data_IF_241489429227
#
_entry.id   IF_241489429227
#
_cell.length_a   1.000
_cell.length_b   1.000
_cell.length_c   1.000
_cell.angle_alpha   90.00
_cell.angle_beta   90.00
_cell.angle_gamma   90.00
#
_symmetry.space_group_name_H-M   'P 1'
#
loop_
_entity.id
_entity.type
_entity.pdbx_description
1 polymer ?
#
# COMPACT_ATOMS: atom_id res chain seq x y z
N UNK A 1 -24.44 14.28 2.87
CA UNK A 1 -24.13 12.71 2.19
C UNK A 1 -22.94 12.44 2.11
N UNK A 2 -22.67 11.35 2.88
CA UNK A 2 -20.96 10.64 3.03
C UNK A 2 -20.89 9.70 1.41
N UNK A 3 -19.58 10.53 1.28
CA UNK A 3 -19.19 9.74 -0.03
C UNK A 3 -18.00 8.66 0.48
N UNK A 4 -17.93 8.22 1.56
CA UNK A 4 -16.96 7.42 2.39
C UNK A 4 -17.60 6.63 3.53
N UNK A 5 -17.39 5.61 3.68
CA UNK A 5 -17.99 4.37 4.34
C UNK A 5 -17.23 4.55 5.74
N UNK A 6 -18.37 4.37 6.48
CA UNK A 6 -17.34 4.73 8.21
C UNK A 6 -16.12 3.98 8.27
N UNK A 7 -15.97 2.73 7.71
CA UNK A 7 -14.93 2.10 7.85
C UNK A 7 -13.49 2.81 7.23
N UNK A 8 -13.91 3.56 6.23
CA UNK A 8 -12.56 4.60 5.74
C UNK A 8 -12.62 5.91 6.85
N UNK A 9 -13.79 6.68 7.18
CA UNK A 9 -13.82 7.45 8.08
C UNK A 9 -13.11 6.94 9.47
N UNK A 10 -13.28 6.10 9.97
CA UNK A 10 -12.46 5.22 11.15
C UNK A 10 -10.80 5.31 10.94
N UNK A 11 -10.51 4.85 9.54
CA UNK A 11 -9.00 4.63 9.63
C UNK A 11 -8.82 5.95 9.43
N UNK A 12 -9.31 7.34 8.72
CA UNK A 12 -8.82 8.08 8.50
C UNK A 12 -8.52 9.16 9.86
N UNK A 13 -10.12 8.71 10.73
CA UNK A 13 -9.77 9.70 12.44
C UNK A 13 -8.83 9.27 13.24
N UNK A 14 -8.69 7.66 12.95
CA UNK A 14 -7.65 6.82 13.72
C UNK A 14 -7.00 5.93 13.10
N UNK A 15 -5.77 6.56 12.11
CA UNK A 15 -5.13 5.68 11.56
C UNK A 15 -4.13 5.11 11.96
N UNK A 16 -4.23 3.31 11.81
CA UNK A 16 -3.54 2.60 12.39
C UNK A 16 -2.10 2.13 12.36
N UNK A 17 -1.02 1.72 12.84
CA UNK A 17 0.44 1.68 12.17
C UNK A 17 1.10 3.35 11.56
N UNK A 18 0.67 4.26 11.78
CA UNK A 18 1.26 5.18 11.64
C UNK A 18 2.79 5.94 12.02
N UNK A 19 3.57 5.81 11.22
CA UNK A 19 5.14 6.14 11.50
C UNK A 19 6.16 5.63 10.89
N UNK A 20 7.10 5.27 11.48
CA UNK A 20 8.56 5.06 10.61
C UNK A 20 9.11 3.52 11.64
N UNK A 21 10.33 3.04 11.13
CA UNK A 21 10.39 1.68 11.64
C UNK A 21 12.31 1.92 11.49
N UNK A 22 12.89 2.22 12.66
CA UNK A 22 13.97 2.06 12.66
C UNK A 22 15.13 0.92 11.94
N UNK A 23 15.85 1.09 11.20
CA UNK A 23 16.21 -0.23 10.67
C UNK A 23 14.92 -1.43 10.08
N UNK A 24 14.27 -0.61 9.47
CA UNK A 24 13.27 -1.74 8.93
C UNK A 24 13.76 -2.73 7.45
N UNK A 25 13.27 -3.57 7.71
CA UNK A 25 13.72 -5.01 6.60
C UNK A 25 13.50 -4.47 5.50
N UNK A 26 12.63 -3.57 5.06
CA UNK A 26 12.22 -3.07 4.16
C UNK A 26 11.18 -1.90 3.58
N UNK A 27 11.52 -0.53 2.68
CA UNK A 27 10.68 0.36 2.59
C UNK A 27 10.39 0.51 1.27
N UNK A 28 9.50 1.14 1.14
CA UNK A 28 9.11 1.30 -0.31
C UNK A 28 8.19 2.73 0.18
N UNK A 29 8.80 3.74 -1.27
CA UNK A 29 8.30 4.96 -0.74
C UNK A 29 7.88 5.05 -2.65
N UNK A 30 6.34 5.26 -3.00
CA UNK A 30 5.12 5.84 -4.07
C UNK A 30 4.66 7.18 -3.66
N UNK A 31 4.98 8.05 -4.93
CA UNK A 31 4.30 9.12 -5.05
C UNK A 31 3.48 9.05 -6.55
N UNK A 32 2.72 10.15 -6.35
CA UNK A 32 1.80 10.74 -7.51
C UNK A 32 2.16 12.54 -7.39
N UNK A 33 2.90 12.74 -8.67
CA UNK A 33 3.49 14.15 -8.69
C UNK A 33 2.23 14.99 -8.84
N UNK A 34 1.27 14.25 -9.57
CA UNK A 34 -0.41 15.04 -10.13
C UNK A 34 -0.56 15.57 -8.93
N UNK A 35 -1.12 14.43 -8.19
CA UNK A 35 -2.18 14.58 -6.33
C UNK A 35 -0.84 15.04 -5.95
N UNK A 36 0.19 15.12 -5.62
CA UNK A 36 0.71 15.28 -4.43
C UNK A 36 0.65 14.21 -3.50
N UNK A 37 0.29 12.98 -3.97
CA UNK A 37 0.20 11.77 -2.64
C UNK A 37 1.52 11.40 -2.84
N UNK A 38 2.20 11.20 -1.60
CA UNK A 38 3.40 10.59 -1.36
C UNK A 38 2.94 9.59 -0.15
N UNK A 39 3.46 8.16 -0.35
CA UNK A 39 3.26 6.97 0.28
C UNK A 39 4.38 6.05 0.91
N UNK A 40 3.98 6.05 1.71
CA UNK A 40 6.07 5.21 2.19
C UNK A 40 5.51 4.21 3.54
N UNK A 41 5.82 2.99 2.96
CA UNK A 41 5.34 1.82 3.69
C UNK A 41 7.02 1.17 4.20
N UNK A 42 7.05 0.93 5.25
CA UNK A 42 7.93 -0.14 6.49
C UNK A 42 7.67 -0.96 6.67
N UNK A 43 8.48 -1.69 6.75
CA UNK A 43 8.08 -3.27 7.12
C UNK A 43 9.58 -3.49 7.71
N UNK A 44 8.64 -4.23 8.77
CA UNK A 44 9.63 -5.27 9.61
C UNK A 44 9.27 -6.98 9.25
N UNK A 45 10.68 -7.69 8.41
CA UNK A 45 10.64 -8.58 8.70
C UNK A 45 10.71 -9.90 9.49
N UNK A 46 10.33 -10.89 9.89
CA UNK A 46 11.02 -12.22 10.59
C UNK A 46 10.51 -13.33 10.00
N UNK A 47 11.52 -14.58 9.61
CA UNK A 47 11.24 -15.63 9.26
C UNK A 47 10.10 -15.56 8.61
N UNK A 48 9.85 -14.76 7.21
CA UNK A 48 9.37 -14.46 6.50
C UNK A 48 7.63 -13.73 6.89
N UNK A 49 7.52 -13.32 7.91
CA UNK A 49 6.21 -13.05 8.13
C UNK A 49 6.80 -11.69 8.34
N UNK A 50 5.99 -10.70 8.50
CA UNK A 50 5.69 -9.13 8.35
C UNK A 50 5.44 -9.00 9.49
N UNK A 51 6.30 -8.87 11.06
CA UNK A 51 5.91 -8.65 12.37
C UNK A 51 5.29 -7.41 12.86
N UNK A 52 5.93 -6.09 11.98
CA UNK A 52 5.62 -4.79 12.07
C UNK A 52 5.57 -4.39 10.50
N UNK A 53 4.77 -3.27 10.68
CA UNK A 53 4.34 -2.41 9.30
C UNK A 53 3.51 -0.98 10.09
N UNK A 54 4.45 -0.34 9.65
CA UNK A 54 4.15 1.40 9.63
C UNK A 54 3.96 2.19 8.54
N UNK A 55 3.61 3.33 8.75
CA UNK A 55 3.54 4.23 7.14
C UNK A 55 3.67 6.02 7.53
N UNK A 56 3.87 6.09 6.51
CA UNK A 56 3.60 7.87 6.75
C UNK A 56 3.56 8.46 5.19
N UNK A 57 2.28 8.94 4.86
CA UNK A 57 2.13 9.38 4.10
C UNK A 57 1.48 10.73 3.67
N UNK A 58 1.62 11.81 2.39
CA UNK A 58 1.25 12.94 2.52
C UNK A 58 0.00 12.97 1.19
N UNK A 59 -1.24 12.95 1.58
CA UNK A 59 -2.33 13.03 0.97
C UNK A 59 -3.89 13.20 1.47
N UNK A 60 -4.70 12.89 0.55
CA UNK A 60 -5.97 12.64 1.31
C UNK A 60 -6.11 12.33 2.20
N UNK A 61 -7.61 12.09 2.73
CA UNK A 61 -7.71 11.00 3.65
C UNK A 61 -8.22 10.02 3.20
N UNK A 62 -8.49 9.66 2.08
CA UNK A 62 -7.93 8.23 1.40
C UNK A 62 -7.15 7.66 1.38
N UNK A 63 -6.20 8.40 1.01
CA UNK A 63 -4.50 7.73 1.09
C UNK A 63 -4.15 7.35 2.26
N UNK A 64 -4.53 8.17 3.53
CA UNK A 64 -4.06 7.52 5.05
C UNK A 64 -5.31 6.23 5.03
N UNK A 65 -6.59 6.44 4.97
CA UNK A 65 -7.28 5.27 5.09
C UNK A 65 -6.95 3.91 4.38
N UNK A 66 -6.65 4.30 3.28
CA UNK A 66 -6.12 3.21 2.49
C UNK A 66 -4.60 2.02 2.85
N UNK A 67 -3.53 3.62 3.44
CA UNK A 67 -2.44 2.80 4.44
C UNK A 67 -2.57 2.36 5.53
N UNK A 68 -3.54 2.66 6.04
CA UNK A 68 -3.81 2.44 7.48
C UNK A 68 -4.43 1.18 7.49
N UNK A 69 -5.90 1.01 6.23
CA UNK A 69 -6.35 -0.91 6.39
C UNK A 69 -5.34 -1.34 5.58
N UNK A 70 -4.18 -1.06 4.63
CA UNK A 70 -3.61 -2.03 3.71
C UNK A 70 -2.40 -2.40 4.95
N UNK A 71 -1.71 -1.46 5.65
CA UNK A 71 -0.82 -2.01 6.96
C UNK A 71 -1.72 -2.99 7.81
N UNK A 72 -2.88 -2.76 7.93
CA UNK A 72 -3.64 -3.98 9.19
C UNK A 72 -3.68 -5.19 8.27
N UNK A 73 -3.98 -5.20 7.14
CA UNK A 73 -3.98 -6.62 6.04
C UNK A 73 -2.88 -7.24 6.33
N UNK A 74 -1.81 -6.73 6.37
CA UNK A 74 -0.60 -7.37 5.91
C UNK A 74 0.09 -7.93 7.44
N UNK A 75 0.24 -6.77 8.59
CA UNK A 75 0.45 -7.62 9.85
C UNK A 75 0.13 -8.79 9.73
N UNK A 76 1.34 -9.29 10.42
CA UNK A 76 1.11 -11.17 10.88
C UNK A 76 1.12 -12.05 9.72
N UNK A 77 1.24 -11.44 8.45
CA UNK A 77 1.21 -12.51 7.55
C UNK A 77 2.37 -12.41 6.68
N UNK A 78 2.42 -13.76 5.55
CA UNK A 78 3.63 -13.79 5.31
C UNK A 78 3.93 -13.22 4.43
N UNK A 79 5.34 -12.72 3.59
CA UNK A 79 5.50 -12.05 3.01
C UNK A 79 4.88 -12.36 1.48
N UNK A 80 4.50 -13.77 1.07
CA UNK A 80 4.13 -14.08 -0.15
C UNK A 80 2.43 -13.55 0.06
N UNK A 81 2.25 -13.76 1.27
CA UNK A 81 0.40 -13.17 1.47
C UNK A 81 0.37 -11.83 0.80
N UNK A 82 1.51 -11.13 1.33
CA UNK A 82 1.54 -9.57 1.29
C UNK A 82 1.77 -9.05 -0.13
N UNK A 83 2.21 -10.03 -0.56
CA UNK A 83 2.56 -9.51 -2.65
C UNK A 83 1.21 -9.47 -3.09
N UNK A 84 0.56 -10.87 -3.07
CA UNK A 84 -0.76 -10.78 -3.13
C UNK A 84 -1.78 -9.91 -3.02
N UNK A 85 -1.46 -9.15 -2.33
CA UNK A 85 -3.07 -8.13 -1.42
C UNK A 85 -3.09 -7.03 -3.16
N UNK A 86 -4.14 -6.75 -3.03
CA UNK A 86 -4.49 -6.14 -4.23
C UNK A 86 -5.45 -4.60 -3.94
N UNK A 87 -5.49 -3.47 -4.85
CA UNK A 87 -6.10 -2.22 -4.69
C UNK A 87 -7.50 -2.65 -4.07
N UNK A 88 -7.92 -3.53 -4.95
CA UNK A 88 -9.59 -4.09 -4.92
C UNK A 88 -9.57 -4.57 -3.42
N UNK A 89 -8.96 -5.44 -2.98
CA UNK A 89 -9.24 -6.30 -1.67
C UNK A 89 -9.20 -4.66 -0.48
N UNK A 90 -7.75 -3.71 -0.89
CA UNK A 90 -8.04 -2.67 0.18
C UNK A 90 -9.22 -1.96 0.37
N UNK A 91 -9.60 -2.13 -1.29
CA UNK A 91 -11.14 -0.91 -1.15
C UNK A 91 -12.18 -1.99 -0.61
N UNK A 92 -12.35 -3.07 -0.64
CA UNK A 92 -13.63 -3.62 -0.44
C UNK A 92 -13.56 -4.28 1.18
N UNK A 93 -12.16 -3.88 1.99
CA UNK A 93 -12.04 -3.88 3.12
C UNK A 93 -12.49 -2.81 3.82
N UNK A 94 -12.71 -1.68 3.17
CA UNK A 94 -13.01 -0.41 3.77
C UNK A 94 -14.35 -0.26 3.17
N UNK A 95 -15.15 -1.49 3.07
CA UNK A 95 -16.47 -1.05 2.20
C UNK A 95 -16.73 -0.30 1.28
N UNK A 96 -15.99 -0.02 0.20
CA UNK A 96 -15.33 0.94 -1.20
C UNK A 96 -15.02 2.14 -1.04
N UNK A 97 -14.45 2.15 -1.91
CA UNK A 97 -13.99 3.82 -1.87
C UNK A 97 -14.55 4.63 -3.17
N UNK A 98 -15.03 6.05 -3.21
CA UNK A 98 -15.49 6.41 -4.07
C UNK A 98 -14.54 6.07 -5.45
N UNK A 99 -14.88 5.76 -6.55
CA UNK A 99 -13.95 5.72 -7.58
C UNK A 99 -12.77 6.92 -8.11
N UNK A 100 -13.10 8.24 -7.89
CA UNK A 100 -11.99 8.91 -7.99
C UNK A 100 -10.96 8.62 -7.25
N UNK A 101 -11.28 7.87 -6.22
CA UNK A 101 -10.36 7.59 -4.88
C UNK A 101 -9.36 6.61 -4.98
N UNK A 102 -9.97 5.34 -5.92
CA UNK A 102 -9.00 3.97 -6.02
C UNK A 102 -7.84 4.23 -6.21
N UNK A 103 -7.26 5.58 -6.76
CA UNK A 103 -5.99 5.75 -7.00
C UNK A 103 -4.59 5.56 -5.66
N UNK A 104 -5.75 5.60 -4.11
CA UNK A 104 -4.95 5.81 -2.86
C UNK A 104 -5.01 4.07 -2.59
N UNK A 105 -5.39 3.39 -3.23
CA UNK A 105 -5.39 2.48 -3.16
C UNK A 105 -4.39 1.30 -3.46
N UNK A 106 -4.40 2.38 -5.20
CA UNK A 106 -3.12 1.33 -5.69
C UNK A 106 -1.82 2.07 -5.28
N UNK A 107 -1.78 3.28 -4.61
CA UNK A 107 -0.59 3.55 -4.08
C UNK A 107 -0.40 2.71 -2.86
N UNK A 108 -1.30 2.47 -2.42
CA UNK A 108 -0.65 1.30 -1.06
C UNK A 108 -0.28 0.08 -1.40
N UNK A 109 -0.61 -0.33 -2.37
CA UNK A 109 -0.73 -1.82 -3.04
C UNK A 109 0.88 -1.42 -3.47
N UNK A 110 1.48 -0.30 -4.10
CA UNK A 110 2.44 -0.17 -5.10
C UNK A 110 3.56 -0.28 -3.78
N UNK A 111 3.30 0.82 -2.81
CA UNK A 111 4.11 0.92 -1.65
C UNK A 111 4.44 -0.38 -1.34
N UNK A 112 3.66 -1.06 -0.47
CA UNK A 112 4.04 -2.72 -0.20
C UNK A 112 5.19 -3.47 -0.82
N UNK A 113 4.55 -3.34 -2.32
CA UNK A 113 5.30 -4.37 -2.83
C UNK A 113 6.99 -3.85 -3.60
N UNK A 114 6.72 -2.28 -3.36
CA UNK A 114 8.13 -1.86 -3.32
C UNK A 114 9.17 -1.99 -2.11
N UNK A 115 8.23 -1.85 -0.69
CA UNK A 115 8.84 -2.38 0.26
C UNK A 115 9.69 -4.06 0.20
N UNK A 116 8.83 -4.72 0.09
CA UNK A 116 9.36 -6.23 -0.26
C UNK A 116 10.35 -6.46 -1.32
N UNK A 117 9.97 -5.44 -2.52
CA UNK A 117 11.21 -5.78 -3.39
C UNK A 117 12.59 -5.36 -2.66
N UNK A 118 12.50 -3.92 -1.85
CA UNK A 118 13.78 -3.50 -0.89
C UNK A 118 14.13 -4.45 -0.52
N UNK A 119 13.70 -5.22 0.81
CA UNK A 119 13.56 -6.51 1.82
C UNK A 119 14.28 -7.50 0.41
N UNK A 120 13.81 -8.05 -0.63
CA UNK A 120 14.50 -8.95 -1.19
C UNK A 120 15.78 -8.65 -1.96
N UNK A 121 16.04 -7.67 -2.00
CA UNK A 121 17.30 -6.52 -2.77
C UNK A 121 18.63 -6.53 -1.38
N UNK A 122 18.01 -6.12 -0.96
CA UNK A 122 18.90 -6.40 0.77
C UNK A 122 19.10 -7.19 1.15
N UNK A 123 18.03 -8.15 0.96
CA UNK A 123 19.18 -9.51 1.91
C UNK A 123 19.41 -11.15 0.32
N UNK A 124 19.66 -10.13 -0.69
CA UNK A 124 19.81 -11.28 -1.73
C UNK A 124 19.18 -12.04 -1.76
N UNK A 125 17.53 -12.23 -1.73
CA UNK A 125 16.97 -13.01 -1.85
C UNK A 125 16.64 -12.98 -3.43
N UNK A 126 16.12 -14.53 -4.21
CA UNK A 126 15.99 -13.90 -5.55
C UNK A 126 14.06 -14.27 -5.60
N UNK A 127 13.81 -13.39 -6.89
CA UNK A 127 12.57 -13.24 -6.61
C UNK A 127 12.01 -13.10 -8.50
N UNK A 128 10.39 -13.32 -8.67
CA UNK A 128 10.46 -13.26 -9.88
C UNK A 128 9.95 -11.23 -10.02
N UNK A 129 10.44 -11.40 -11.42
CA UNK A 129 10.34 -10.00 -11.40
C UNK A 129 8.71 -9.63 -12.05
N UNK A 130 8.49 -10.30 -12.42
CA UNK A 130 7.15 -10.48 -12.83
C UNK A 130 6.09 -10.11 -11.92
N UNK A 131 6.64 -10.05 -10.40
CA UNK A 131 5.61 -10.33 -9.46
C UNK A 131 5.49 -8.48 -9.27
N UNK A 132 6.47 -8.23 -9.57
CA UNK A 132 6.55 -6.51 -9.41
C UNK A 132 6.06 -5.61 -10.56
N UNK A 133 5.84 -6.53 -11.44
CA UNK A 133 5.32 -5.82 -13.09
C UNK A 133 3.74 -4.83 -12.33
N UNK A 134 3.80 -3.89 -12.90
CA UNK A 134 2.44 -2.96 -12.69
C UNK A 134 1.50 -3.18 -14.08
N UNK A 135 1.58 -4.65 -14.40
CA UNK A 135 0.54 -4.45 -15.85
C UNK A 135 -0.97 -4.09 -15.12
N UNK A 136 -1.71 -4.60 -14.03
CA UNK A 136 -2.77 -3.40 -13.77
C UNK A 136 -2.73 -2.11 -13.60
N UNK A 137 -1.94 -2.43 -13.25
CA UNK A 137 -1.50 -0.39 -12.73
C UNK A 137 -1.23 -0.02 -14.19
N UNK A 138 -0.23 -0.82 -15.12
CA UNK A 138 0.07 0.15 -16.09
C UNK A 138 -1.26 0.13 -17.02
N UNK A 139 -2.25 -0.92 -17.30
CA UNK A 139 -3.67 -0.42 -18.00
C UNK A 139 -4.65 0.07 -17.07
N UNK A 140 -4.29 0.77 -16.28
CA UNK A 140 -4.94 1.78 -15.24
C UNK A 140 -4.66 3.17 -16.19
N UNK A 141 -3.76 3.00 -15.86
CA UNK A 141 -2.28 4.61 -16.76
C UNK A 141 -2.92 4.15 -17.68
N UNK A 142 -3.36 3.63 -18.68
CA UNK A 142 -3.21 3.68 -19.78
C UNK A 142 -4.50 4.11 -20.50
N UNK A 143 -5.43 3.53 -19.21
CA UNK A 143 -7.16 3.91 -19.42
C UNK A 143 -7.13 5.63 -19.27
N UNK A 144 -6.22 5.70 -18.22
CA UNK A 144 -6.37 7.42 -17.53
C UNK A 144 -5.83 8.06 -18.28
N UNK A 145 -4.37 7.52 -19.04
CA UNK A 145 -3.90 8.90 -19.90
C UNK A 145 -3.33 8.41 -21.91
N UNK A 146 -3.92 6.95 -21.76
CA UNK A 146 -3.45 6.97 -23.03
C UNK A 146 -4.76 6.89 -24.31
N UNK A 147 -5.63 7.68 -23.79
CA UNK A 147 -6.54 8.07 -24.85
C UNK A 147 -5.96 8.93 -25.71
#
# INVERSE_FOLDING_TARGET
MALYSEKVMDHFMNPRNVGSIENASGIGEVGNAKCGDIMKIYLQIENDIIVDCKFETFGCGSAIASSSMATEMIMGKSIHEAMELTNKAVAEALDGLPAHKMHCSVLAEEAIKQALKDYFDKNGIPYDAEQFKETDHDELHAQVHGE
#
